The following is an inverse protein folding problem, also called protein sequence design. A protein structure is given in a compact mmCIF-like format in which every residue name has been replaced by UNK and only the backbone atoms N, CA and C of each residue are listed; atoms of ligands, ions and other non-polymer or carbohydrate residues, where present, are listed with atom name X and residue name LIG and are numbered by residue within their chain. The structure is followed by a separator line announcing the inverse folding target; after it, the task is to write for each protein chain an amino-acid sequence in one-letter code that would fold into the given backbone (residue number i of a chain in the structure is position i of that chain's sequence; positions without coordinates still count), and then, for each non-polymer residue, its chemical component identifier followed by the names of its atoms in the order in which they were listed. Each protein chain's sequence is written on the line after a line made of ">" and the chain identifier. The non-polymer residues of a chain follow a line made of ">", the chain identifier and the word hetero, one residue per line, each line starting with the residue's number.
data_IF_395424754153
#
_entry.id   IF_395424754153
#
_cell.length_a   1.000
_cell.length_b   1.000
_cell.length_c   1.000
_cell.angle_alpha   90.00
_cell.angle_beta   90.00
_cell.angle_gamma   90.00
#
_symmetry.space_group_name_H-M   'P 1'
#
loop_
_entity.id
_entity.type
_entity.pdbx_description
1 polymer ?
#
# COMPACT_ATOMS: atom_id res chain seq x y z
N UNK A 1 -16.94 54.24 4.68
CA UNK A 1 -16.75 53.47 4.14
C UNK A 1 -15.70 53.19 4.06
N UNK A 2 -14.86 51.95 4.33
CA UNK A 2 -13.70 51.26 4.00
C UNK A 2 -13.58 50.03 3.68
N UNK A 3 -13.14 49.98 2.30
CA UNK A 3 -13.42 48.67 1.67
C UNK A 3 -12.04 48.13 2.18
N UNK A 4 -12.67 46.77 2.52
CA UNK A 4 -11.85 45.23 2.80
C UNK A 4 -11.10 45.03 2.17
N UNK A 5 -9.73 44.88 1.63
CA UNK A 5 -9.29 43.75 0.37
C UNK A 5 -9.33 42.69 0.87
N UNK A 6 -9.69 41.55 0.14
CA UNK A 6 -8.98 40.07 0.55
C UNK A 6 -7.61 40.05 0.64
N UNK A 7 -7.30 39.42 1.59
CA UNK A 7 -5.52 38.90 1.94
C UNK A 7 -5.92 37.78 0.72
N UNK A 8 -5.00 37.86 -0.18
CA UNK A 8 -4.60 36.78 -1.18
C UNK A 8 -3.73 35.78 0.14
N UNK A 9 -4.79 34.78 -0.05
CA UNK A 9 -3.99 33.32 0.71
C UNK A 9 -3.06 32.77 -0.39
N UNK A 10 -1.91 32.90 0.09
CA UNK A 10 -0.70 32.43 -0.73
C UNK A 10 -1.14 30.97 -1.05
N UNK A 11 -0.99 30.37 -2.41
CA UNK A 11 -1.32 29.04 -2.08
C UNK A 11 -0.12 28.62 -2.62
N UNK A 12 0.33 28.28 -1.21
CA UNK A 12 2.08 27.27 -2.05
C UNK A 12 1.65 26.31 -2.62
N UNK A 13 2.26 27.01 -3.98
CA UNK A 13 1.71 25.36 -5.34
C UNK A 13 2.46 23.87 -5.00
N UNK A 14 1.46 23.10 -4.31
CA UNK A 14 1.43 21.74 -5.20
C UNK A 14 0.31 21.87 -6.32
N UNK A 15 0.80 22.37 -7.72
CA UNK A 15 -0.05 22.72 -9.18
C UNK A 15 -0.55 21.02 -9.25
N UNK A 16 -1.40 20.87 -9.75
CA UNK A 16 -1.89 19.68 -10.80
C UNK A 16 -0.92 19.45 -11.59
N UNK A 17 0.16 18.44 -11.57
CA UNK A 17 1.05 17.75 -12.17
C UNK A 17 0.00 17.31 -13.59
N UNK A 18 0.63 17.50 -14.78
CA UNK A 18 0.80 16.45 -15.27
C UNK A 18 0.66 14.68 -15.13
N UNK A 19 -0.61 14.41 -15.58
CA UNK A 19 -0.74 12.68 -14.44
C UNK A 19 -0.63 12.79 -12.61
N UNK A 20 -1.10 13.40 -11.77
CA UNK A 20 -1.99 13.71 -10.76
C UNK A 20 -2.50 12.43 -10.04
N UNK A 21 -3.55 12.65 -10.95
CA UNK A 21 -4.36 11.92 -10.73
C UNK A 21 -4.11 10.03 -10.73
N UNK A 22 -3.78 9.85 -11.71
CA UNK A 22 -2.95 8.87 -11.92
C UNK A 22 -2.26 7.97 -10.96
N UNK A 23 -1.38 9.01 -10.89
CA UNK A 23 -0.16 8.94 -9.31
C UNK A 23 -0.64 9.26 -8.05
N UNK A 24 -0.72 9.86 -7.75
CA UNK A 24 -0.93 10.80 -6.24
C UNK A 24 -2.39 11.14 -6.20
N UNK A 25 -3.32 11.41 -6.50
CA UNK A 25 -4.28 12.28 -6.97
C UNK A 25 -5.70 12.12 -6.18
N UNK A 26 -5.65 10.46 -6.04
CA UNK A 26 -6.60 9.84 -4.95
C UNK A 26 -6.86 10.74 -3.44
N UNK A 27 -8.22 11.02 -3.19
CA UNK A 27 -8.32 11.35 -2.04
C UNK A 27 -9.42 10.23 -1.11
N UNK A 28 -9.67 9.69 0.16
CA UNK A 28 -10.56 8.77 0.35
C UNK A 28 -10.76 9.16 2.23
N UNK A 29 -11.78 8.37 2.55
CA UNK A 29 -12.09 7.77 4.04
C UNK A 29 -10.90 6.50 4.57
N UNK A 30 -10.84 6.56 5.75
CA UNK A 30 -10.24 5.43 5.88
C UNK A 30 -11.57 4.36 6.14
N UNK A 31 -12.65 4.39 6.08
CA UNK A 31 -14.31 3.41 6.03
C UNK A 31 -14.27 3.36 4.62
N UNK A 32 -14.39 4.56 3.85
CA UNK A 32 -13.93 3.73 2.00
C UNK A 32 -12.46 3.13 1.74
N UNK A 33 -11.75 3.36 2.37
CA UNK A 33 -10.34 2.90 1.47
C UNK A 33 -10.62 1.27 2.55
N UNK A 34 -10.86 1.03 3.45
CA UNK A 34 -11.35 -0.52 4.14
C UNK A 34 -12.46 -1.23 3.40
N UNK A 35 -13.24 -0.71 2.57
CA UNK A 35 -14.23 -1.11 1.37
C UNK A 35 -13.74 -1.41 0.49
N UNK A 36 -13.06 -0.88 -0.11
CA UNK A 36 -11.27 -0.95 -1.15
C UNK A 36 -11.11 -2.61 -0.75
N UNK A 37 -10.51 -2.36 0.32
CA UNK A 37 -9.79 -3.47 0.92
C UNK A 37 -10.94 -5.03 1.02
N UNK A 38 -11.74 -4.72 1.21
CA UNK A 38 -12.88 -6.18 1.47
C UNK A 38 -12.96 -6.25 0.24
N UNK A 39 -13.19 -5.24 -0.96
CA UNK A 39 -13.46 -5.64 -2.31
C UNK A 39 -12.26 -6.30 -2.92
N UNK A 40 -11.40 -5.86 -2.78
CA UNK A 40 -9.59 -6.30 -3.09
C UNK A 40 -9.89 -8.20 -2.52
N UNK A 41 -9.68 -8.23 -1.36
CA UNK A 41 -10.21 -9.41 -0.69
C UNK A 41 -11.01 -10.88 -1.30
N UNK A 42 -12.41 -9.82 -1.53
CA UNK A 42 -13.46 -10.67 -1.68
C UNK A 42 -14.19 -9.77 -2.81
N UNK A 43 -14.17 -10.11 -4.13
CA UNK A 43 -14.37 -9.28 -5.27
C UNK A 43 -15.87 -9.55 -5.30
N UNK A 44 -16.64 -8.44 -6.00
CA UNK A 44 -18.01 -8.33 -6.42
C UNK A 44 -18.14 -9.80 -7.53
N UNK A 45 -19.39 -9.80 -7.75
CA UNK A 45 -19.46 -11.00 -9.04
C UNK A 45 -19.49 -10.65 -10.34
N UNK A 46 -19.12 -9.17 -10.58
CA UNK A 46 -18.79 -8.27 -11.65
C UNK A 46 -17.40 -9.25 -12.40
N UNK A 47 -17.42 -10.54 -13.36
CA UNK A 47 -16.39 -10.95 -13.86
C UNK A 47 -15.14 -10.08 -14.37
N UNK A 48 -15.68 -9.05 -15.35
CA UNK A 48 -13.79 -7.65 -15.67
C UNK A 48 -13.92 -7.29 -14.30
N UNK A 49 -14.24 -6.96 -13.15
CA UNK A 49 -13.78 -6.56 -11.85
C UNK A 49 -12.95 -7.48 -11.05
N UNK A 50 -13.24 -9.01 -11.73
CA UNK A 50 -12.32 -9.93 -10.87
C UNK A 50 -11.05 -9.93 -11.32
N UNK A 51 -11.32 -10.29 -12.70
CA UNK A 51 -10.22 -10.53 -13.53
C UNK A 51 -8.95 -9.16 -13.43
N UNK A 52 -9.03 -7.79 -12.91
CA UNK A 52 -9.22 -6.70 -13.07
C UNK A 52 -8.18 -6.62 -11.55
N UNK A 53 -8.75 -7.17 -10.59
CA UNK A 53 -8.31 -7.02 -9.33
C UNK A 53 -7.13 -8.13 -9.05
N UNK A 54 -7.49 -9.66 -9.99
CA UNK A 54 -6.48 -10.63 -10.12
C UNK A 54 -5.17 -9.86 -10.55
N UNK A 55 -5.55 -9.22 -11.86
CA UNK A 55 -3.96 -9.00 -12.88
C UNK A 55 -3.94 -8.00 -11.59
N UNK A 56 -4.31 -7.14 -11.26
CA UNK A 56 -3.49 -6.07 -9.86
C UNK A 56 -2.56 -7.14 -9.20
N UNK A 57 -3.09 -7.85 -8.31
CA UNK A 57 -2.34 -9.29 -7.23
C UNK A 57 -1.10 -9.54 -8.09
N UNK A 58 -1.32 -10.08 -9.52
CA UNK A 58 -0.81 -11.04 -9.71
C UNK A 58 1.03 -10.29 -9.56
N UNK A 59 1.60 -11.65 -9.52
CA UNK A 59 3.38 -10.54 -9.50
C UNK A 59 3.91 -10.94 -10.90
N UNK A 60 4.59 -9.72 -11.51
CA UNK A 60 5.25 -9.89 -13.07
C UNK A 60 6.89 -9.92 -12.19
N UNK A 61 7.32 -9.23 -11.69
CA UNK A 61 8.79 -9.78 -11.16
C UNK A 61 8.51 -9.69 -9.87
N UNK A 62 10.26 -9.94 -9.45
CA UNK A 62 10.56 -9.54 -7.72
C UNK A 62 11.79 -8.64 -7.63
N UNK A 63 12.21 -8.35 -6.41
CA UNK A 63 13.04 -7.26 -6.04
C UNK A 63 13.15 -8.01 -4.22
N UNK A 64 14.35 -8.72 -4.11
CA UNK A 64 14.23 -9.68 -2.82
C UNK A 64 13.09 -10.23 -2.52
N UNK A 65 12.43 -10.17 -1.39
CA UNK A 65 11.42 -10.48 -0.86
C UNK A 65 9.81 -10.38 -1.44
N UNK A 66 10.23 -8.74 -2.34
CA UNK A 66 8.80 -8.13 -2.33
C UNK A 66 8.67 -8.55 -4.16
N UNK A 67 7.52 -8.93 -4.45
CA UNK A 67 6.48 -8.97 -5.50
C UNK A 67 5.71 -8.32 -6.23
N UNK A 68 6.45 -7.23 -7.03
CA UNK A 68 5.80 -6.46 -7.76
C UNK A 68 4.26 -6.90 -9.04
N UNK A 69 3.27 -6.43 -8.32
CA UNK A 69 1.92 -6.51 -8.92
C UNK A 69 1.54 -5.10 -9.75
N UNK A 70 0.56 -4.90 -9.82
CA UNK A 70 -0.14 -3.45 -10.94
C UNK A 70 -0.37 -2.70 -9.22
N UNK A 71 0.87 -1.78 -9.07
CA UNK A 71 0.46 -0.52 -8.07
C UNK A 71 0.72 -1.44 -6.68
N UNK A 72 -0.03 -2.66 -6.24
CA UNK A 72 0.29 -3.47 -5.30
C UNK A 72 1.41 -3.57 -5.08
N UNK A 73 2.39 -4.26 -4.16
CA UNK A 73 3.20 -4.50 -3.23
C UNK A 73 3.20 -6.10 -2.61
N UNK A 74 3.86 -7.49 -3.14
CA UNK A 74 3.30 -8.55 -2.81
C UNK A 74 4.32 -9.25 -1.88
N UNK A 75 4.33 -9.70 -0.42
CA UNK A 75 5.17 -10.60 0.00
C UNK A 75 4.46 -11.93 0.22
N UNK A 76 5.33 -12.87 0.44
CA UNK A 76 4.85 -14.09 0.61
C UNK A 76 4.83 -14.55 2.38
N UNK A 77 3.34 -14.61 2.83
CA UNK A 77 3.50 -14.45 4.16
C UNK A 77 3.38 -16.18 4.77
N UNK A 78 3.42 -16.30 6.09
CA UNK A 78 4.21 -14.93 6.84
C UNK A 78 5.08 -14.21 6.45
N UNK A 79 5.64 -12.89 6.64
CA UNK A 79 6.63 -12.44 6.69
C UNK A 79 7.43 -11.41 8.02
N UNK A 80 8.90 -11.47 8.16
CA UNK A 80 9.36 -11.06 9.30
C UNK A 80 9.07 -9.23 9.01
N UNK A 81 9.29 -8.64 10.30
CA UNK A 81 9.27 -7.21 10.02
C UNK A 81 10.34 -6.49 9.66
N UNK A 82 11.48 -6.80 9.68
CA UNK A 82 12.74 -6.74 8.78
C UNK A 82 12.61 -6.47 7.31
N UNK A 83 12.21 -7.84 6.69
CA UNK A 83 12.24 -8.21 5.68
C UNK A 83 10.63 -7.31 5.07
N UNK A 84 9.66 -6.79 5.43
CA UNK A 84 8.54 -6.24 5.10
C UNK A 84 9.05 -4.44 4.98
N UNK A 85 10.03 -4.01 6.46
CA UNK A 85 10.65 -2.74 6.25
C UNK A 85 11.82 -2.46 5.02
N UNK A 86 12.66 -3.43 5.10
CA UNK A 86 13.41 -3.34 3.80
C UNK A 86 12.64 -3.02 2.72
N UNK A 87 11.42 -3.92 1.69
CA UNK A 87 10.77 -4.08 0.87
C UNK A 87 9.96 -2.55 0.87
N UNK A 88 9.74 -1.70 1.89
CA UNK A 88 9.28 -0.15 1.96
C UNK A 88 9.87 1.01 2.21
N UNK A 89 11.63 0.53 2.41
CA UNK A 89 12.28 1.69 2.51
C UNK A 89 12.44 2.58 1.25
N UNK A 90 13.03 3.53 1.76
CA UNK A 90 13.86 4.45 0.35
C UNK A 90 15.07 4.28 -0.54
N UNK A 91 15.59 3.27 0.02
CA UNK A 91 16.88 2.53 -0.75
C UNK A 91 15.38 1.69 -2.37
N UNK A 92 14.56 0.86 -2.05
CA UNK A 92 13.56 0.69 -2.79
C UNK A 92 12.73 1.45 -3.76
N UNK A 93 12.89 2.51 -2.64
CA UNK A 93 12.01 3.50 -3.96
C UNK A 93 12.92 4.48 -4.91
N UNK A 94 13.97 4.54 -4.43
CA UNK A 94 15.05 5.81 -4.94
C UNK A 94 16.10 5.17 -5.62
N UNK A 95 16.71 3.85 -5.31
CA UNK A 95 17.84 3.75 -6.19
C UNK A 95 16.90 2.45 -7.01
N UNK A 96 17.98 2.29 -8.47
CA UNK A 96 17.63 1.07 -9.49
C UNK A 96 17.92 -0.18 -8.58
N UNK A 97 16.82 -0.71 -9.16
CA UNK A 97 16.79 -2.57 -8.38
C UNK A 97 16.75 -3.09 -9.96
N UNK A 98 17.83 -4.30 -9.63
CA UNK A 98 17.70 -5.23 -10.35
C UNK A 98 16.48 -6.22 -10.09
N UNK A 99 15.73 -6.54 -11.34
CA UNK A 99 14.25 -7.41 -11.56
C UNK A 99 14.41 -8.76 -11.58
N UNK A 100 13.73 -9.73 -11.21
CA UNK A 100 14.00 -10.97 -11.56
C UNK A 100 12.28 -11.48 -12.39
N UNK A 101 12.30 -11.23 -13.10
CA UNK A 101 11.22 -11.67 -14.03
C UNK A 101 10.27 -12.73 -14.06
N UNK A 102 8.91 -12.64 -13.57
CA UNK A 102 8.20 -14.33 -13.77
C UNK A 102 7.19 -14.05 -14.70
N UNK A 103 7.64 -15.43 -15.71
CA UNK A 103 7.07 -15.70 -17.09
C UNK A 103 6.25 -16.76 -16.97
N UNK A 104 5.15 -17.74 -16.78
CA UNK A 104 4.41 -16.74 -16.88
C UNK A 104 3.78 -15.52 -15.30
N UNK A 105 3.56 -14.21 -15.39
CA UNK A 105 3.41 -13.96 -13.81
C UNK A 105 2.28 -14.83 -12.92
N UNK A 106 2.56 -14.77 -12.26
CA UNK A 106 1.83 -15.22 -11.38
C UNK A 106 0.75 -14.69 -10.03
N UNK A 107 -0.58 -15.39 -9.65
CA UNK A 107 -1.32 -14.97 -8.94
C UNK A 107 -0.96 -16.21 -7.96
N UNK A 108 -0.64 -15.34 -6.73
CA UNK A 108 -0.27 -16.15 -5.13
C UNK A 108 -0.81 -17.46 -4.97
N UNK A 109 -0.56 -18.74 -5.30
CA UNK A 109 -1.65 -19.93 -4.60
C UNK A 109 -1.17 -20.30 -3.44
N UNK A 110 -0.36 -19.25 -2.76
CA UNK A 110 -0.01 -19.29 -0.99
C UNK A 110 -0.45 -17.83 -0.38
N UNK A 111 -0.13 -18.23 0.29
CA UNK A 111 -0.51 -16.73 1.42
C UNK A 111 0.32 -15.86 1.28
N UNK A 112 -0.50 -14.50 1.10
CA UNK A 112 0.45 -12.96 0.69
C UNK A 112 -0.19 -11.96 1.23
N UNK A 113 0.70 -11.19 1.73
CA UNK A 113 0.36 -9.78 2.40
C UNK A 113 0.88 -8.65 1.05
N UNK A 114 -0.55 -8.06 0.74
CA UNK A 114 -0.55 -7.35 -0.55
C UNK A 114 -0.32 -5.88 0.53
N UNK A 115 0.27 -4.32 0.36
CA UNK A 115 0.56 -3.23 0.71
C UNK A 115 0.94 -2.44 -0.33
N UNK A 116 0.86 -1.62 0.01
CA UNK A 116 1.23 -0.07 -0.28
C UNK A 116 1.27 1.41 1.02
N UNK A 117 2.67 2.02 0.52
CA UNK A 117 2.61 3.09 1.39
C UNK A 117 2.35 4.41 -0.11
N UNK A 118 1.68 5.56 0.75
CA UNK A 118 0.92 6.63 -0.06
C UNK A 118 1.93 8.09 0.36
N UNK A 119 2.02 8.75 0.27
CA UNK A 119 2.84 10.09 0.49
C UNK A 119 2.84 11.72 -0.31
N UNK A 120 2.19 12.49 0.01
CA UNK A 120 2.24 14.06 -0.35
C UNK A 120 2.88 14.46 0.56
N UNK A 121 2.97 15.97 0.39
CA UNK A 121 3.61 17.07 1.54
C UNK A 121 2.99 16.93 2.59
N UNK A 122 1.78 16.79 2.58
CA UNK A 122 1.13 17.10 3.78
C UNK A 122 0.34 15.32 4.61
N UNK A 123 0.56 14.39 4.10
CA UNK A 123 -0.21 13.53 4.06
C UNK A 123 0.84 12.41 4.15
N UNK A 124 0.47 11.25 4.90
CA UNK A 124 1.22 10.18 4.80
C UNK A 124 -0.11 8.68 5.10
N UNK A 125 0.09 8.05 4.20
CA UNK A 125 -1.14 6.47 3.77
C UNK A 125 -0.26 5.26 3.91
N UNK A 126 -1.26 4.13 4.35
CA UNK A 126 -0.51 3.22 4.50
C UNK A 126 -1.86 2.11 4.04
N UNK A 127 -1.55 0.88 3.28
CA UNK A 127 -2.69 -0.01 3.37
C UNK A 127 -1.90 -1.32 3.05
N UNK A 128 -2.74 -1.86 3.90
CA UNK A 128 -2.43 -3.59 3.83
C UNK A 128 -3.45 -4.54 4.16
N UNK A 129 -3.22 -5.56 3.44
CA UNK A 129 -4.48 -6.69 3.51
C UNK A 129 -3.42 -8.05 3.29
N UNK A 130 -4.16 -9.17 4.18
CA UNK A 130 -3.85 -10.79 4.07
C UNK A 130 -5.27 -11.42 3.44
N UNK A 131 -5.64 -11.38 2.14
CA UNK A 131 -6.74 -12.20 1.75
C UNK A 131 -7.10 -13.58 2.20
N UNK A 132 -6.17 -14.75 2.30
CA UNK A 132 -6.26 -15.42 3.08
C UNK A 132 -6.42 -15.54 4.80
N UNK A 133 -6.85 -14.43 5.12
CA UNK A 133 -6.69 -14.05 6.67
C UNK A 133 -8.18 -13.15 6.68
N UNK A 134 -8.71 -12.69 5.80
CA UNK A 134 -9.67 -11.92 5.50
C UNK A 134 -9.35 -10.91 6.34
N UNK A 135 -7.82 -9.91 6.38
CA UNK A 135 -7.92 -9.34 7.57
C UNK A 135 -7.45 -7.80 6.41
N UNK A 136 -7.81 -6.65 7.08
CA UNK A 136 -7.24 -5.18 6.08
C UNK A 136 -7.07 -3.86 7.23
N UNK A 137 -5.85 -3.73 7.06
CA UNK A 137 -5.60 -2.95 7.48
C UNK A 137 -5.31 -1.44 6.64
N UNK A 138 -6.35 -0.34 7.46
CA UNK A 138 -6.25 1.17 6.88
C UNK A 138 -5.48 2.09 7.56
N UNK A 139 -4.38 3.14 7.31
CA UNK A 139 -3.46 3.77 8.31
C UNK A 139 -3.32 5.26 7.31
N UNK A 140 -4.52 6.52 7.62
CA UNK A 140 -4.01 7.82 7.09
C UNK A 140 -3.56 8.81 8.09
N UNK A 141 -3.10 9.40 7.75
CA UNK A 141 -2.29 10.66 8.60
C UNK A 141 -2.16 12.00 7.87
N UNK A 142 -2.46 13.11 8.42
CA UNK A 142 -2.41 14.68 8.03
C UNK A 142 -1.04 15.07 8.04
N UNK A 143 0.00 14.07 8.25
CA UNK A 143 1.41 14.21 8.94
C UNK A 143 2.16 13.28 7.43
N UNK A 144 2.82 13.79 6.34
CA UNK A 144 3.70 12.90 5.87
C UNK A 144 5.18 12.22 6.59
N UNK A 145 4.99 11.40 7.85
CA UNK A 145 5.86 10.15 8.72
C UNK A 145 6.44 9.33 8.13
N UNK A 146 7.55 8.79 8.60
CA UNK A 146 8.55 7.71 8.05
C UNK A 146 7.63 6.43 7.40
N UNK A 147 7.76 5.90 6.28
CA UNK A 147 7.14 4.66 5.78
C UNK A 147 7.71 3.64 7.07
N UNK A 148 8.57 3.51 7.39
CA UNK A 148 9.32 2.30 8.66
C UNK A 148 7.97 2.54 9.70
N UNK A 149 7.93 4.20 10.26
CA UNK A 149 6.73 3.70 11.35
C UNK A 149 5.22 3.39 10.74
N UNK A 150 4.89 3.39 9.77
CA UNK A 150 3.89 3.17 9.06
C UNK A 150 3.88 1.45 9.19
N UNK A 151 5.03 1.09 8.75
CA UNK A 151 4.86 -0.57 8.46
C UNK A 151 4.99 -1.24 9.97
N UNK A 152 6.20 -0.69 11.15
CA UNK A 152 5.95 -0.97 12.39
C UNK A 152 4.66 -0.46 13.10
N UNK A 153 3.87 0.12 12.83
CA UNK A 153 2.51 0.25 13.68
C UNK A 153 1.20 -0.56 13.14
N UNK A 154 1.89 -1.08 11.72
CA UNK A 154 0.49 -1.83 10.92
C UNK A 154 1.01 -3.29 11.09
N UNK A 155 2.05 -3.91 11.25
CA UNK A 155 2.78 -5.05 11.54
C UNK A 155 2.54 -5.37 13.29
N UNK A 156 2.64 -4.47 13.94
CA UNK A 156 2.22 -5.00 15.49
C UNK A 156 0.20 -4.96 15.67
N UNK A 157 -0.32 -4.52 14.58
CA UNK A 157 -1.65 -4.65 14.71
C UNK A 157 -1.71 -6.04 14.16
N UNK A 158 -1.55 -6.40 12.90
CA UNK A 158 -1.51 -7.79 12.07
C UNK A 158 -0.72 -8.78 13.61
N UNK A 159 -0.15 -8.75 13.60
CA UNK A 159 0.51 -9.68 14.95
C UNK A 159 -0.74 -9.74 16.12
N UNK A 160 -1.20 -8.65 16.15
CA UNK A 160 -2.30 -9.27 17.42
C UNK A 160 -3.75 -9.80 16.76
N UNK A 161 -3.60 -10.01 15.25
CA UNK A 161 -4.83 -10.54 15.01
C UNK A 161 -4.67 -11.59 14.36
N UNK A 162 -3.50 -12.00 13.90
CA UNK A 162 -3.01 -13.33 13.44
C UNK A 162 -1.86 -13.86 13.72
N UNK A 163 -2.00 -14.94 14.85
CA UNK A 163 -1.17 -15.73 15.84
C UNK A 163 0.12 -15.86 14.71
N UNK A 164 -0.26 -16.60 13.38
CA UNK A 164 0.52 -17.36 12.17
C UNK A 164 2.02 -16.26 12.69
N UNK A 165 1.58 -14.68 12.90
CA UNK A 165 2.57 -13.74 12.78
C UNK A 165 3.53 -13.64 14.30
N UNK A 166 2.99 -13.96 15.43
CA UNK A 166 3.23 -13.88 16.67
C UNK A 166 4.54 -15.33 17.25
N UNK A 167 3.99 -16.32 16.45
CA UNK A 167 4.91 -17.73 16.44
C UNK A 167 6.19 -17.75 15.76
N UNK A 168 6.75 -16.76 15.20
CA UNK A 168 7.59 -16.49 14.50
C UNK A 168 9.00 -15.74 15.25
N UNK A 169 8.07 -15.12 16.36
CA UNK A 169 9.68 -14.03 17.46
C UNK A 169 10.19 -14.86 18.35
N UNK A 170 9.96 -15.72 18.41
CA UNK A 170 10.59 -17.06 19.28
C UNK A 170 11.60 -18.03 18.38
N UNK A 171 12.05 -18.03 17.12
CA UNK A 171 13.22 -19.03 16.78
C UNK A 171 13.99 -17.35 15.75
#
# INVERSE_FOLDING_TARGET
>A
MPGVMPRQASRSGWGAGVLDAEAYGIKSSAADLLKYLAINMSPPADPALQRALDASHAAYYRVGDMRQGLGWEGYRYPISLERLLAGNSNEIAFQPQKVEWLNPPRLAEGDVLLNKTGSTSGFGAYVLFVPARKVGIVMLANRNYPNAERVRAAYRILSAVDPSLARRRGD
#
